data_IF_570192905822
#
_entry.id   IF_570192905822
#
_cell.length_a   1.000
_cell.length_b   1.000
_cell.length_c   1.000
_cell.angle_alpha   90.00
_cell.angle_beta   90.00
_cell.angle_gamma   90.00
#
_symmetry.space_group_name_H-M   'P 1'
#
loop_
_entity.id
_entity.type
_entity.pdbx_description
1 polymer ?
#
# COMPACT_ATOMS: atom_id res chain seq x y z
N UNK A 1 56.23 -0.43 45.58
CA UNK A 1 55.28 0.12 44.61
C UNK A 1 54.66 -0.26 43.28
N UNK A 2 53.39 -0.35 43.61
CA UNK A 2 52.81 -1.92 42.64
C UNK A 2 52.54 -0.77 41.33
N UNK A 3 52.38 -2.13 40.18
CA UNK A 3 52.01 -2.07 38.55
C UNK A 3 50.76 -1.40 38.60
N UNK A 4 50.12 -0.69 37.33
CA UNK A 4 48.97 -0.75 36.91
C UNK A 4 49.00 -1.35 35.46
N UNK A 5 47.83 -1.57 35.09
CA UNK A 5 48.06 -2.64 33.54
C UNK A 5 46.45 -2.17 33.05
N UNK A 6 46.32 -1.96 32.33
CA UNK A 6 45.24 -2.35 31.51
C UNK A 6 43.78 -1.64 31.31
N UNK A 7 43.56 -0.92 30.09
CA UNK A 7 42.37 -1.29 29.16
C UNK A 7 41.02 -0.39 29.39
N UNK A 8 40.66 0.41 28.77
CA UNK A 8 39.52 0.67 28.16
C UNK A 8 38.84 0.81 27.30
N UNK A 9 37.23 -0.31 27.05
CA UNK A 9 37.18 -0.66 25.90
C UNK A 9 37.31 0.56 24.16
N UNK A 10 37.67 -0.02 23.28
CA UNK A 10 37.38 1.10 22.12
C UNK A 10 35.72 0.99 21.13
N UNK A 11 35.72 2.41 21.62
CA UNK A 11 34.63 3.02 20.86
C UNK A 11 35.32 2.95 19.12
N UNK A 12 35.12 1.63 18.37
CA UNK A 12 35.43 1.49 17.16
C UNK A 12 34.28 0.92 16.18
N UNK A 13 32.95 1.63 16.91
CA UNK A 13 31.72 0.61 16.20
C UNK A 13 31.04 1.44 15.44
N UNK A 14 30.52 2.97 16.00
CA UNK A 14 29.53 3.42 15.32
C UNK A 14 29.98 4.45 14.48
N UNK A 15 31.40 5.40 14.17
CA UNK A 15 31.42 6.28 13.15
C UNK A 15 31.59 5.73 11.79
N UNK A 16 32.05 3.91 11.72
CA UNK A 16 32.32 3.31 10.31
C UNK A 16 31.25 3.33 9.63
N UNK A 17 30.09 3.10 10.12
CA UNK A 17 28.80 2.86 9.38
C UNK A 17 28.33 4.28 8.34
N UNK A 18 28.16 5.61 9.32
CA UNK A 18 27.71 6.85 9.28
C UNK A 18 28.75 7.29 7.70
N UNK A 19 30.33 6.90 7.99
CA UNK A 19 31.06 7.46 6.66
C UNK A 19 30.75 6.43 6.14
N UNK A 20 30.23 5.40 5.36
CA UNK A 20 30.43 4.55 4.67
C UNK A 20 28.97 4.94 3.56
N UNK A 21 27.86 5.37 4.32
CA UNK A 21 26.38 5.65 3.56
C UNK A 21 26.44 7.08 2.94
N UNK A 22 27.62 7.70 3.88
CA UNK A 22 28.03 9.33 3.06
C UNK A 22 28.79 9.18 1.50
N UNK A 23 29.89 8.57 1.64
CA UNK A 23 30.71 7.84 0.85
C UNK A 23 30.05 7.11 -0.47
N UNK A 24 29.16 6.73 -0.15
CA UNK A 24 28.25 5.57 -1.25
C UNK A 24 27.36 6.58 -2.17
N UNK A 25 26.75 7.23 -1.13
CA UNK A 25 25.23 8.42 -1.83
C UNK A 25 26.42 9.72 -2.91
N UNK A 26 27.56 10.11 -2.42
CA UNK A 26 28.52 10.93 -2.90
C UNK A 26 28.86 10.64 -4.39
N UNK A 27 29.14 9.19 -4.01
CA UNK A 27 29.84 8.18 -5.47
C UNK A 27 28.75 8.11 -6.61
N UNK A 28 27.75 8.14 -5.93
CA UNK A 28 26.62 8.01 -7.17
C UNK A 28 26.37 9.34 -7.55
N UNK A 29 26.42 10.48 -7.16
CA UNK A 29 26.20 11.79 -7.61
C UNK A 29 25.07 12.26 -6.40
N UNK A 30 24.34 11.80 -5.43
CA UNK A 30 23.16 11.93 -4.74
C UNK A 30 24.10 12.86 -3.57
N UNK A 31 23.02 13.75 -3.31
CA UNK A 31 23.33 14.50 -1.80
C UNK A 31 22.61 13.64 -0.76
N UNK A 32 23.24 13.94 0.53
CA UNK A 32 22.79 13.46 1.17
C UNK A 32 22.38 14.28 2.65
N UNK A 33 21.25 13.70 3.06
CA UNK A 33 20.58 14.88 4.57
C UNK A 33 20.68 13.77 5.84
N UNK A 34 21.59 14.77 6.32
CA UNK A 34 21.43 13.83 8.11
C UNK A 34 20.41 14.66 8.63
N UNK A 35 19.53 13.88 9.22
CA UNK A 35 18.55 13.90 10.30
C UNK A 35 19.47 14.07 11.96
N UNK A 36 18.97 15.27 12.14
CA UNK A 36 19.47 15.84 13.39
C UNK A 36 18.46 15.48 14.62
N UNK A 37 18.85 14.59 15.67
CA UNK A 37 17.60 14.97 16.73
C UNK A 37 16.82 13.79 16.84
N UNK A 38 16.44 13.48 15.32
CA UNK A 38 15.28 12.12 14.96
C UNK A 38 15.02 11.70 15.94
N UNK A 39 14.12 11.67 16.61
CA UNK A 39 13.07 10.79 17.47
C UNK A 39 12.13 9.92 16.64
N UNK A 40 11.00 10.43 15.53
CA UNK A 40 9.82 10.33 15.31
C UNK A 40 10.42 8.87 13.73
N UNK A 41 11.61 8.76 13.86
CA UNK A 41 11.69 7.43 12.92
C UNK A 41 11.52 8.18 11.22
N UNK A 42 11.10 7.46 10.07
CA UNK A 42 10.83 7.94 8.68
C UNK A 42 10.20 9.20 8.84
N UNK A 43 8.82 9.08 9.00
CA UNK A 43 8.01 10.86 9.13
C UNK A 43 9.17 11.86 9.67
N UNK A 44 9.61 11.77 11.01
CA UNK A 44 10.76 12.83 11.59
C UNK A 44 11.68 13.21 10.55
N UNK A 45 12.15 12.29 9.80
CA UNK A 45 13.91 12.54 8.62
C UNK A 45 12.85 12.92 7.53
N UNK A 46 11.81 12.61 7.19
CA UNK A 46 10.89 12.89 5.80
C UNK A 46 10.76 14.71 5.69
N UNK A 47 10.55 14.42 7.46
CA UNK A 47 9.62 16.01 7.94
C UNK A 47 11.09 16.74 7.69
N UNK A 48 11.97 16.48 8.42
CA UNK A 48 13.30 17.57 8.41
C UNK A 48 13.44 17.85 6.64
N UNK A 49 13.47 16.60 5.68
CA UNK A 49 14.08 17.19 4.58
C UNK A 49 12.92 17.82 3.71
N UNK A 50 11.77 17.69 4.43
CA UNK A 50 10.80 18.55 3.30
C UNK A 50 10.70 19.74 3.47
N UNK A 51 11.05 20.38 4.98
CA UNK A 51 10.90 21.50 5.43
C UNK A 51 12.12 22.41 4.96
N UNK A 52 12.82 22.03 4.41
CA UNK A 52 13.94 22.69 3.25
C UNK A 52 13.47 22.92 2.08
N UNK A 53 13.18 21.67 1.38
CA UNK A 53 13.40 21.18 -0.07
C UNK A 53 12.07 22.01 -0.16
N UNK A 54 11.17 21.69 0.59
CA UNK A 54 9.50 23.04 0.30
C UNK A 54 9.68 24.60 0.04
N UNK A 55 10.52 24.83 0.83
CA UNK A 55 11.40 26.69 0.83
C UNK A 55 11.90 26.88 -0.94
N UNK A 56 12.31 25.77 -1.43
CA UNK A 56 12.84 26.26 -2.39
C UNK A 56 12.32 25.70 -3.78
N UNK A 57 11.32 24.35 -3.58
CA UNK A 57 10.54 23.96 -4.70
C UNK A 57 9.58 24.85 -4.75
N UNK A 58 8.97 24.46 -6.64
CA UNK A 58 7.57 25.47 -6.50
C UNK A 58 6.52 24.59 -6.57
N UNK A 59 4.99 25.23 -6.69
CA UNK A 59 4.08 24.22 -6.68
C UNK A 59 3.81 22.86 -7.50
N UNK A 60 4.93 23.56 -8.48
CA UNK A 60 4.62 22.48 -10.28
C UNK A 60 5.46 20.86 -9.79
N UNK A 61 6.40 20.88 -9.10
CA UNK A 61 7.56 20.73 -8.90
C UNK A 61 6.97 19.00 -8.31
N UNK A 62 7.72 18.20 -8.01
CA UNK A 62 7.22 16.64 -7.40
C UNK A 62 8.42 16.13 -6.79
N UNK A 63 7.97 15.30 -5.66
CA UNK A 63 8.65 14.79 -4.52
C UNK A 63 8.17 13.56 -4.85
N UNK A 64 9.56 12.16 -5.00
CA UNK A 64 9.19 11.05 -5.03
C UNK A 64 9.86 10.44 -3.44
N UNK A 65 9.12 9.71 -3.17
CA UNK A 65 9.39 9.72 -1.42
C UNK A 65 9.29 7.86 -1.66
N UNK A 66 10.50 7.05 -1.28
CA UNK A 66 10.84 5.49 -1.57
C UNK A 66 11.39 5.13 -0.04
N UNK A 67 10.96 3.77 -0.49
CA UNK A 67 12.31 2.68 0.39
C UNK A 67 13.45 2.90 -0.13
N UNK A 68 14.26 2.25 0.99
CA UNK A 68 15.85 1.70 0.63
C UNK A 68 15.86 0.64 -0.01
N UNK A 69 15.32 -0.31 0.15
CA UNK A 69 15.01 -1.72 -0.76
C UNK A 69 14.28 -1.34 -1.37
N UNK A 70 13.22 -0.67 -2.12
CA UNK A 70 12.76 -0.50 -3.23
C UNK A 70 13.14 -0.49 -4.55
N UNK A 71 13.61 -1.25 -5.99
CA UNK A 71 13.62 -1.07 -6.98
C UNK A 71 12.34 -0.83 -7.79
N UNK A 72 12.48 0.14 -8.76
CA UNK A 72 11.66 1.01 -9.49
C UNK A 72 11.38 -0.10 -10.27
N UNK A 73 9.98 0.66 -11.43
CA UNK A 73 10.12 0.01 -12.52
C UNK A 73 10.97 1.26 -13.51
N UNK A 74 11.28 0.70 -14.64
CA UNK A 74 11.86 1.37 -15.95
C UNK A 74 11.16 2.67 -15.84
N UNK A 75 10.01 2.58 -16.01
CA UNK A 75 9.09 3.62 -16.42
C UNK A 75 8.20 4.03 -15.55
N UNK A 76 8.70 4.04 -14.32
CA UNK A 76 7.77 4.29 -12.69
C UNK A 76 7.24 6.09 -13.17
N UNK A 77 8.98 6.59 -13.05
CA UNK A 77 8.53 8.35 -13.05
C UNK A 77 7.86 8.69 -13.79
N UNK A 78 8.20 8.83 -15.19
CA UNK A 78 7.12 8.76 -16.83
C UNK A 78 5.69 8.75 -17.04
N UNK A 79 5.29 7.28 -15.89
CA UNK A 79 3.98 6.71 -16.15
C UNK A 79 3.02 7.82 -14.55
N UNK A 80 4.17 7.80 -13.61
CA UNK A 80 3.48 8.49 -12.50
C UNK A 80 3.24 10.27 -12.72
N UNK A 81 3.97 10.92 -13.85
CA UNK A 81 4.15 11.71 -14.15
C UNK A 81 2.90 12.10 -14.92
N UNK A 82 2.67 11.49 -16.05
CA UNK A 82 1.37 11.69 -16.59
C UNK A 82 0.39 11.27 -15.69
N UNK A 83 -0.02 10.76 -15.13
CA UNK A 83 -1.12 10.22 -14.16
C UNK A 83 -0.93 11.96 -13.13
N UNK A 84 -0.15 12.43 -12.78
CA UNK A 84 -0.36 13.68 -12.53
C UNK A 84 -0.61 14.95 -12.92
N UNK A 85 -0.48 14.91 -14.41
CA UNK A 85 -1.04 15.95 -15.32
C UNK A 85 -2.72 15.79 -14.99
N UNK A 86 -3.65 15.17 -14.26
CA UNK A 86 -4.73 15.61 -13.86
C UNK A 86 -4.35 16.35 -12.67
N UNK A 87 -5.25 16.98 -12.33
CA UNK A 87 -4.86 18.09 -11.36
C UNK A 87 -5.92 17.55 -10.07
N UNK A 88 -6.41 16.44 -10.35
CA UNK A 88 -7.66 15.46 -9.19
C UNK A 88 -6.67 14.49 -8.54
N UNK A 89 -5.30 14.20 -9.47
CA UNK A 89 -4.44 13.49 -8.86
C UNK A 89 -3.78 14.10 -8.22
N UNK A 90 -3.36 14.02 -6.21
CA UNK A 90 -2.33 14.29 -5.74
C UNK A 90 -1.92 13.77 -5.71
N UNK A 91 -1.33 12.24 -5.67
CA UNK A 91 -0.36 11.29 -5.58
C UNK A 91 -0.55 9.92 -6.07
N UNK A 92 0.79 9.37 -6.88
CA UNK A 92 0.69 7.76 -7.75
C UNK A 92 1.88 7.31 -6.84
N UNK A 93 0.80 6.24 -6.38
CA UNK A 93 1.85 5.36 -5.41
C UNK A 93 2.15 4.10 -6.32
N UNK A 94 3.53 3.18 -5.99
CA UNK A 94 3.54 2.06 -6.44
C UNK A 94 2.77 0.99 -6.30
N UNK A 95 2.97 -0.46 -6.96
CA UNK A 95 2.52 -1.77 -6.75
C UNK A 95 3.21 -2.24 -6.50
N UNK A 96 3.60 -3.01 -4.82
CA UNK A 96 4.52 -3.51 -4.52
C UNK A 96 4.74 -5.36 -4.68
N UNK A 97 5.93 -5.65 -5.58
CA UNK A 97 6.14 -6.52 -5.54
C UNK A 97 7.40 -7.29 -4.84
N UNK A 98 7.36 -8.26 -4.44
CA UNK A 98 8.31 -9.43 -3.33
C UNK A 98 9.36 -9.55 -4.11
N UNK A 99 11.03 -9.38 -3.92
CA UNK A 99 11.64 -10.15 -4.28
C UNK A 99 11.60 -11.79 -4.05
N UNK A 100 12.07 -12.18 -4.71
CA UNK A 100 12.75 -14.08 -5.34
C UNK A 100 13.50 -14.30 -3.40
N UNK A 101 12.94 -15.38 -2.80
CA UNK A 101 13.92 -16.42 -1.86
C UNK A 101 12.56 -16.80 -0.48
N UNK A 102 13.27 -15.92 0.55
CA UNK A 102 12.29 -16.59 2.01
C UNK A 102 11.47 -18.12 2.13
N UNK A 103 11.79 -18.97 1.25
CA UNK A 103 10.80 -20.17 1.78
C UNK A 103 9.65 -20.33 1.48
N UNK A 104 8.80 -20.92 2.51
CA UNK A 104 7.41 -19.99 2.40
C UNK A 104 6.69 -19.21 2.70
N UNK A 105 7.80 -18.59 4.07
CA UNK A 105 6.70 -17.07 4.17
C UNK A 105 6.97 -16.29 2.97
N UNK A 106 7.86 -15.92 2.20
CA UNK A 106 7.94 -15.58 0.98
C UNK A 106 7.28 -15.48 -0.11
N UNK A 107 6.73 -17.19 -0.25
CA UNK A 107 6.01 -17.21 -1.19
C UNK A 107 4.91 -16.84 -0.93
N UNK A 108 4.12 -17.42 0.45
CA UNK A 108 2.86 -16.57 0.43
C UNK A 108 2.86 -15.09 0.35
N UNK A 109 4.06 -14.33 1.10
CA UNK A 109 3.54 -12.71 0.86
C UNK A 109 4.04 -12.23 -0.50
N UNK A 110 4.89 -13.20 -1.15
CA UNK A 110 4.51 -13.04 -2.99
C UNK A 110 3.14 -13.34 -3.56
N UNK A 111 2.33 -13.97 -3.08
CA UNK A 111 0.54 -14.67 -3.39
C UNK A 111 -0.01 -13.58 -2.86
N UNK A 112 0.14 -12.75 -1.53
CA UNK A 112 -0.40 -12.08 -1.06
C UNK A 112 -0.38 -10.15 -2.12
N UNK A 113 0.70 -10.37 -2.77
CA UNK A 113 0.95 -9.04 -3.26
C UNK A 113 0.49 -9.07 -4.67
N UNK A 114 0.63 -10.54 -5.43
CA UNK A 114 0.08 -10.16 -6.75
C UNK A 114 -1.48 -10.40 -6.24
N UNK A 115 -2.35 -10.80 -5.43
CA UNK A 115 -3.78 -10.82 -5.08
C UNK A 115 -4.09 -9.05 -5.21
N UNK A 116 -3.15 -8.16 -4.03
CA UNK A 116 -3.40 -6.77 -4.23
C UNK A 116 -3.43 -6.15 -5.60
N UNK A 117 -2.20 -6.65 -5.92
CA UNK A 117 -1.59 -6.05 -8.11
C UNK A 117 -2.78 -5.87 -8.71
N UNK A 118 -3.19 -7.70 -8.41
CA UNK A 118 -4.90 -7.65 -9.27
C UNK A 118 -6.52 -6.92 -8.90
N UNK A 119 -6.34 -6.48 -7.66
CA UNK A 119 -7.34 -5.87 -6.98
C UNK A 119 -7.01 -4.40 -7.70
N UNK A 120 -6.14 -4.04 -7.06
CA UNK A 120 -5.51 -2.65 -7.69
C UNK A 120 -5.99 -2.96 -9.21
N UNK A 121 -5.48 -3.56 -10.19
CA UNK A 121 -6.11 -3.82 -11.57
C UNK A 121 -7.86 -3.31 -11.60
N UNK A 122 -8.21 -4.15 -11.29
CA UNK A 122 -9.68 -3.99 -11.37
C UNK A 122 -10.48 -3.28 -10.59
N UNK A 123 -9.74 -2.03 -9.37
CA UNK A 123 -10.49 -0.81 -9.95
C UNK A 123 -9.79 0.37 -10.34
N UNK A 124 -9.07 0.07 -11.44
CA UNK A 124 -8.59 0.90 -12.44
C UNK A 124 -7.62 1.78 -11.79
N UNK A 125 -6.61 1.39 -10.80
CA UNK A 125 -5.79 1.93 -10.63
C UNK A 125 -6.12 2.35 -9.22
N UNK A 126 -7.29 2.69 -8.42
CA UNK A 126 -7.53 3.24 -7.14
C UNK A 126 -7.33 2.93 -6.66
N UNK A 127 -6.13 3.52 -5.65
CA UNK A 127 -5.81 2.90 -4.20
C UNK A 127 -6.46 3.74 -2.93
N UNK A 128 -6.79 2.90 -2.29
CA UNK A 128 -7.35 3.05 -0.88
C UNK A 128 -5.98 3.85 -0.08
N UNK A 129 -5.13 3.23 0.29
CA UNK A 129 -4.22 3.59 1.09
C UNK A 129 -2.35 3.10 -0.24
N UNK A 130 -1.99 4.02 -0.75
CA UNK A 130 -0.24 4.62 -1.06
C UNK A 130 0.69 3.83 -0.58
N UNK A 131 1.54 2.95 -0.95
CA UNK A 131 2.44 2.64 -0.30
C UNK A 131 3.82 3.04 -0.27
N UNK A 132 4.10 2.91 1.10
CA UNK A 132 5.52 3.74 1.92
C UNK A 132 6.74 3.22 0.71
N UNK A 133 6.86 1.96 0.00
CA UNK A 133 7.56 1.80 -0.85
C UNK A 133 8.03 2.68 -1.88
N UNK A 134 7.18 3.41 -2.77
CA UNK A 134 7.52 4.58 -3.42
C UNK A 134 6.48 4.80 -3.79
N UNK A 135 6.30 6.66 -3.44
CA UNK A 135 5.57 7.19 -4.43
C UNK A 135 5.77 8.84 -4.36
N UNK A 136 5.35 9.03 -5.89
CA UNK A 136 4.78 10.13 -5.85
C UNK A 136 4.37 11.56 -5.78
N UNK A 137 4.62 12.30 -5.45
CA UNK A 137 3.78 13.58 -4.43
C UNK A 137 4.06 14.68 -5.32
N UNK A 138 2.65 15.54 -5.22
CA UNK A 138 2.49 17.00 -5.62
C UNK A 138 3.29 17.68 -4.46
N UNK A 139 4.51 19.04 -5.02
CA UNK A 139 4.88 19.69 -3.70
C UNK A 139 3.62 20.86 -3.25
N UNK A 140 2.38 21.22 -4.22
CA UNK A 140 1.56 22.09 -4.28
C UNK A 140 0.36 21.22 -3.11
N UNK A 141 0.48 19.99 -3.42
CA UNK A 141 -0.38 18.79 -2.16
C UNK A 141 0.31 18.89 -1.03
N UNK A 142 1.26 18.10 -1.29
CA UNK A 142 2.33 18.23 0.65
C UNK A 142 2.58 20.02 0.93
N UNK A 143 2.10 20.46 0.45
CA UNK A 143 2.19 22.05 1.43
C UNK A 143 0.91 22.73 1.54
N UNK A 144 -0.38 22.00 0.90
CA UNK A 144 -1.48 21.93 1.47
C UNK A 144 -2.08 21.04 2.78
N UNK A 145 -1.45 20.00 2.64
CA UNK A 145 -1.04 18.73 3.92
C UNK A 145 -0.92 19.23 4.95
N UNK A 146 0.23 20.07 4.91
CA UNK A 146 0.95 20.90 5.93
C UNK A 146 0.39 21.69 6.50
N UNK A 147 -0.17 22.48 5.81
CA UNK A 147 -1.21 23.73 6.09
C UNK A 147 -2.26 23.43 6.70
N UNK A 148 -3.18 22.29 6.33
CA UNK A 148 -4.01 21.52 6.94
C UNK A 148 -4.09 21.30 8.25
N UNK A 149 -3.16 20.58 8.45
CA UNK A 149 -2.51 19.85 9.65
C UNK A 149 -3.01 20.77 11.04
N UNK A 150 -3.58 20.17 12.09
CA UNK A 150 -3.85 21.11 13.23
C UNK A 150 -5.09 21.76 12.96
N UNK A 151 -6.10 21.46 12.21
CA UNK A 151 -7.07 22.74 11.90
C UNK A 151 -8.41 21.54 10.91
N UNK A 152 -8.33 21.24 9.73
CA UNK A 152 -8.64 20.56 8.85
C UNK A 152 -8.08 18.59 9.15
N UNK A 153 -7.14 18.26 9.57
CA UNK A 153 -6.13 17.25 9.24
C UNK A 153 -5.76 16.73 10.63
N UNK A 154 -5.93 15.56 10.74
CA UNK A 154 -4.98 15.62 12.79
C UNK A 154 -3.87 15.57 12.23
N UNK A 155 -2.89 15.60 13.44
CA UNK A 155 -1.03 15.75 13.23
C UNK A 155 -0.77 16.83 13.55
N UNK A 156 0.38 17.42 13.58
CA UNK A 156 1.25 18.43 14.14
C UNK A 156 0.93 18.92 12.93
N UNK A 157 0.63 20.44 13.48
CA UNK A 157 0.36 21.86 12.75
C UNK A 157 2.03 22.20 11.60
N UNK A 158 2.02 22.64 10.23
CA UNK A 158 3.38 22.61 9.67
C UNK A 158 3.72 21.70 9.28
N UNK A 159 3.41 20.15 9.41
CA UNK A 159 4.94 19.00 9.26
C UNK A 159 3.86 18.62 8.11
N UNK A 160 4.42 17.77 6.83
CA UNK A 160 3.50 17.04 6.13
C UNK A 160 3.33 15.58 6.50
N UNK A 161 4.19 15.23 7.20
CA UNK A 161 3.53 13.23 7.75
C UNK A 161 3.18 13.91 9.09
N UNK A 162 2.60 13.34 9.52
CA UNK A 162 2.09 12.90 10.77
C UNK A 162 3.09 11.83 11.74
N UNK A 163 4.07 12.52 12.73
CA UNK A 163 5.00 12.13 13.51
C UNK A 163 3.96 11.38 14.35
N UNK A 164 2.73 11.60 14.72
CA UNK A 164 2.27 10.48 15.79
C UNK A 164 2.29 8.84 15.17
N UNK A 165 1.17 9.09 13.78
CA UNK A 165 1.13 7.82 13.06
C UNK A 165 2.28 6.67 12.93
N UNK A 166 1.50 5.75 13.45
CA UNK A 166 2.41 4.07 12.99
C UNK A 166 2.88 3.90 11.49
N UNK A 167 1.60 4.08 10.92
CA UNK A 167 2.20 4.27 9.39
C UNK A 167 1.70 5.10 8.96
N UNK A 168 2.82 6.00 8.24
CA UNK A 168 3.33 7.05 8.21
C UNK A 168 2.46 7.76 6.10
N UNK A 169 2.64 6.39 5.55
CA UNK A 169 2.36 6.10 4.23
C UNK A 169 0.69 6.01 4.16
N UNK A 170 0.21 5.68 5.03
CA UNK A 170 -1.48 4.89 5.11
C UNK A 170 -2.13 6.56 5.75
N UNK A 171 -1.27 7.24 6.52
CA UNK A 171 -1.86 8.37 6.97
C UNK A 171 -1.47 9.39 5.96
N UNK A 172 -0.71 9.61 5.30
CA UNK A 172 -0.69 10.88 4.29
C UNK A 172 -1.23 10.76 3.22
N UNK A 173 -1.90 9.60 2.56
CA UNK A 173 -2.59 8.92 1.70
C UNK A 173 -3.91 9.32 2.02
N UNK A 174 -4.40 9.55 3.55
CA UNK A 174 -5.77 9.62 3.86
C UNK A 174 -5.81 11.22 3.67
N UNK A 175 -4.88 11.94 4.74
CA UNK A 175 -4.38 13.29 4.85
C UNK A 175 -4.78 13.98 3.00
N UNK A 176 -4.12 13.44 1.99
CA UNK A 176 -4.40 14.01 0.63
C UNK A 176 -6.05 13.63 -0.15
N UNK A 177 -6.47 12.50 0.77
CA UNK A 177 -8.12 12.09 0.34
C UNK A 177 -9.20 13.20 0.64
N UNK A 178 -8.52 13.47 2.33
CA UNK A 178 -9.52 14.34 2.65
C UNK A 178 -9.14 15.82 2.57
N UNK A 179 -8.19 16.21 1.51
CA UNK A 179 -8.40 17.57 0.91
C UNK A 179 -8.75 17.21 -0.60
N UNK A 180 -9.79 16.44 -0.68
CA UNK A 180 -10.60 16.12 -2.06
C UNK A 180 -9.73 15.55 -3.19
N UNK A 181 -8.35 15.41 -2.56
CA UNK A 181 -7.56 14.83 -4.27
C UNK A 181 -7.83 13.10 -4.18
N UNK A 182 -7.49 12.66 -5.59
CA UNK A 182 -7.34 11.14 -6.21
C UNK A 182 -6.10 10.78 -5.79
N UNK A 183 -5.80 9.54 -4.93
CA UNK A 183 -4.63 8.89 -4.88
C UNK A 183 -4.53 7.82 -5.99
N UNK A 184 -3.99 7.25 -6.92
CA UNK A 184 -3.82 6.03 -7.84
C UNK A 184 -2.46 5.17 -7.63
N UNK A 185 -2.31 4.30 -8.38
CA UNK A 185 -1.52 3.34 -8.37
C UNK A 185 -1.58 2.46 -9.75
N UNK A 186 -0.98 3.29 -10.78
CA UNK A 186 -1.30 2.40 -12.47
C UNK A 186 0.03 1.28 -12.47
N UNK A 187 -1.02 0.25 -12.86
CA UNK A 187 0.00 -0.76 -13.19
C UNK A 187 1.28 -0.75 -13.80
N UNK A 188 2.14 -0.14 -14.18
CA UNK A 188 3.21 0.06 -15.32
C UNK A 188 3.66 1.18 -13.60
N UNK A 189 3.56 1.89 -12.68
CA UNK A 189 3.96 2.25 -11.48
C UNK A 189 4.53 0.63 -10.44
N UNK A 190 4.91 -0.28 -10.37
CA UNK A 190 5.46 -1.04 -10.03
C UNK A 190 6.74 -1.02 -9.16
N UNK A 191 6.73 -1.84 -8.39
CA UNK A 191 8.34 -1.50 -7.35
C UNK A 191 8.55 -3.15 -6.78
N UNK A 192 9.84 -3.64 -7.13
CA UNK A 192 10.28 -5.00 -6.03
C UNK A 192 10.55 -4.12 -4.88
N UNK A 193 10.35 -4.83 -3.48
CA UNK A 193 10.83 -4.85 -2.43
C UNK A 193 11.04 -6.31 -1.80
N UNK A 194 11.41 -6.27 -0.28
CA UNK A 194 12.06 -6.89 0.15
C UNK A 194 11.04 -8.08 1.11
N UNK A 195 10.70 -8.98 0.93
CA UNK A 195 9.79 -9.93 1.88
C UNK A 195 10.41 -10.62 3.17
N UNK A 196 9.20 -10.65 4.36
CA UNK A 196 9.68 -10.57 5.39
C UNK A 196 10.53 -12.47 5.93
N UNK A 197 11.78 -12.24 6.14
CA UNK A 197 12.25 -13.42 6.39
C UNK A 197 11.82 -14.56 6.81
N UNK A 198 11.33 -14.36 8.08
CA UNK A 198 10.46 -15.77 8.73
C UNK A 198 9.40 -15.19 9.36
N UNK A 199 8.27 -15.69 10.23
CA UNK A 199 7.16 -15.21 10.79
C UNK A 199 7.24 -14.32 11.42
N UNK A 200 7.96 -14.34 12.61
CA UNK A 200 8.11 -13.24 13.44
C UNK A 200 8.49 -11.67 12.85
N UNK A 201 9.23 -11.80 11.71
CA UNK A 201 9.55 -10.87 10.90
C UNK A 201 8.16 -10.22 10.40
N UNK A 202 7.25 -10.90 9.59
CA UNK A 202 5.98 -10.89 8.75
C UNK A 202 5.49 -10.51 10.26
N UNK A 203 4.78 -11.13 11.77
CA UNK A 203 3.99 -10.50 12.73
C UNK A 203 4.17 -8.86 13.07
N UNK A 204 5.84 -8.50 13.44
CA UNK A 204 5.75 -7.23 13.78
C UNK A 204 5.69 -6.22 12.59
N UNK A 205 5.66 -7.02 11.18
CA UNK A 205 5.20 -5.99 9.89
C UNK A 205 4.00 -6.00 9.86
N UNK A 206 3.02 -7.08 10.17
CA UNK A 206 1.67 -7.27 10.12
C UNK A 206 0.86 -6.30 11.14
N UNK A 207 1.33 -6.22 12.31
CA UNK A 207 0.91 -5.73 13.60
C UNK A 207 0.95 -4.46 13.34
N UNK A 208 2.18 -3.81 13.04
CA UNK A 208 2.25 -2.51 12.51
C UNK A 208 1.34 -1.89 11.80
N UNK A 209 1.25 -2.71 10.49
CA UNK A 209 -0.08 -2.47 9.61
C UNK A 209 -1.27 -2.26 9.78
N UNK A 210 -2.06 -3.22 10.87
CA UNK A 210 -3.08 -3.47 11.34
C UNK A 210 -3.18 -2.24 12.17
N UNK A 211 -2.68 -1.85 12.79
CA UNK A 211 -2.68 -1.05 14.37
C UNK A 211 -2.54 -0.07 13.44
N UNK A 212 -1.98 0.75 12.72
CA UNK A 212 -1.65 2.20 12.22
C UNK A 212 -2.90 2.58 11.15
N UNK A 213 -3.41 1.18 10.47
CA UNK A 213 -5.24 1.05 9.68
C UNK A 213 -5.78 1.76 10.71
N UNK A 214 -5.99 1.10 12.01
CA UNK A 214 -7.14 1.17 12.85
C UNK A 214 -7.12 2.85 13.79
N UNK A 215 -5.64 3.13 14.03
CA UNK A 215 -4.86 4.62 14.71
C UNK A 215 -5.74 5.76 13.94
N UNK A 216 -4.92 5.36 12.57
CA UNK A 216 -5.58 6.50 11.73
C UNK A 216 -6.82 6.25 11.02
N UNK A 217 -7.77 5.67 11.14
CA UNK A 217 -9.20 5.48 11.00
C UNK A 217 -9.52 6.23 12.57
N UNK A 218 -9.58 5.98 13.36
CA UNK A 218 -9.92 6.49 14.34
C UNK A 218 -9.90 7.82 14.67
N UNK A 219 -8.15 8.51 14.30
CA UNK A 219 -8.19 9.48 14.50
C UNK A 219 -8.85 10.52 13.15
N UNK A 220 -9.18 10.03 11.94
CA UNK A 220 -9.73 11.09 10.75
C UNK A 220 -11.59 10.78 10.89
N UNK A 221 -11.81 9.77 12.22
CA UNK A 221 -13.07 9.42 12.19
C UNK A 221 -13.95 8.98 10.62
N UNK A 222 -15.11 8.44 11.45
CA UNK A 222 -16.06 7.82 10.24
C UNK A 222 -16.51 9.06 9.22
N UNK A 223 -16.45 9.01 7.98
CA UNK A 223 -16.70 10.30 6.37
C UNK A 223 -16.80 9.68 5.56
N UNK A 224 -16.97 10.26 4.39
CA UNK A 224 -17.30 9.61 3.29
C UNK A 224 -15.50 9.25 2.36
N UNK A 225 -14.44 9.73 3.17
CA UNK A 225 -13.21 9.32 2.39
C UNK A 225 -12.86 8.29 3.07
N UNK A 226 -13.20 7.54 4.54
CA UNK A 226 -12.38 6.38 5.47
C UNK A 226 -13.74 5.50 5.57
N UNK A 227 -15.01 5.92 5.22
CA UNK A 227 -15.64 5.08 5.22
C UNK A 227 -15.71 3.80 4.44
N UNK A 228 -14.97 3.81 3.35
CA UNK A 228 -14.56 2.06 2.32
C UNK A 228 -13.47 1.59 3.43
N UNK A 229 -12.86 2.18 3.83
CA UNK A 229 -11.58 1.30 4.09
C UNK A 229 -11.89 0.92 5.70
N UNK A 230 -12.71 1.91 6.51
CA UNK A 230 -13.48 1.30 7.15
C UNK A 230 -14.23 0.13 7.34
N UNK A 231 -15.28 -0.10 6.41
CA UNK A 231 -15.88 -1.19 5.88
C UNK A 231 -15.35 -2.35 5.38
N UNK A 232 -13.87 -2.21 4.74
CA UNK A 232 -12.77 -3.17 4.51
C UNK A 232 -12.18 -3.92 5.59
N UNK A 233 -11.91 -2.55 6.87
CA UNK A 233 -11.78 -3.31 8.40
C UNK A 233 -12.58 -3.69 8.62
N UNK A 234 -13.94 -3.52 8.92
CA UNK A 234 -15.00 -4.16 9.44
C UNK A 234 -15.54 -5.45 8.67
N UNK A 235 -15.17 -5.47 7.67
CA UNK A 235 -15.36 -7.02 6.81
C UNK A 235 -14.43 -7.82 7.25
N UNK A 236 -13.43 -7.51 7.40
CA UNK A 236 -11.96 -8.15 7.82
C UNK A 236 -12.71 -9.08 9.11
N UNK A 237 -12.83 -7.96 10.24
CA UNK A 237 -13.55 -8.59 11.69
C UNK A 237 -14.54 -9.43 10.98
N UNK A 238 -15.94 -9.10 10.36
CA UNK A 238 -17.20 -9.83 10.02
C UNK A 238 -16.30 -11.40 9.28
N UNK A 239 -15.60 -11.41 8.53
CA UNK A 239 -14.61 -12.71 7.93
C UNK A 239 -13.68 -13.58 9.19
N UNK A 240 -13.51 -12.76 10.37
CA UNK A 240 -12.84 -13.31 11.55
C UNK A 240 -14.09 -14.16 12.10
N UNK A 241 -14.94 -13.67 12.47
CA UNK A 241 -16.37 -14.10 13.22
C UNK A 241 -16.83 -15.68 12.70
N UNK A 242 -16.83 -14.98 11.27
CA UNK A 242 -17.69 -16.01 10.15
C UNK A 242 -16.66 -17.35 10.04
N UNK A 243 -15.77 -17.25 10.43
CA UNK A 243 -14.20 -18.67 10.36
C UNK A 243 -14.34 -19.40 11.66
N UNK A 244 -14.17 -18.54 12.96
CA UNK A 244 -14.51 -19.03 13.90
C UNK A 244 -15.70 -19.92 14.56
N UNK A 245 -17.07 -19.53 14.07
CA UNK A 245 -18.04 -19.72 14.29
C UNK A 245 -17.85 -20.85 13.33
N UNK A 246 -17.82 -20.97 12.21
CA UNK A 246 -17.35 -22.29 11.24
C UNK A 246 -16.68 -23.47 11.86
N UNK A 247 -15.70 -23.03 12.37
CA UNK A 247 -14.62 -23.93 13.17
C UNK A 247 -15.39 -24.59 14.37
N UNK A 248 -15.82 -23.29 15.10
CA UNK A 248 -16.63 -24.45 16.14
C UNK A 248 -17.67 -25.09 16.22
N UNK A 249 -18.87 -24.52 14.99
CA UNK A 249 -19.70 -25.27 14.46
C UNK A 249 -19.37 -26.86 14.25
N UNK A 250 -18.18 -27.31 13.27
CA UNK A 250 -17.44 -27.80 13.01
C UNK A 250 -17.33 -29.16 13.50
N UNK A 251 -16.51 -28.56 14.96
CA UNK A 251 -16.10 -29.18 16.33
C UNK A 251 -17.45 -29.96 17.00
N UNK A 252 -18.56 -29.11 17.30
CA UNK A 252 -19.59 -29.27 18.03
C UNK A 252 -20.08 -30.15 17.60
N UNK A 253 -20.32 -30.47 15.87
CA UNK A 253 -20.90 -31.44 14.77
C UNK A 253 -20.62 -32.75 14.48
N UNK A 254 -18.67 -32.76 14.96
CA UNK A 254 -17.90 -33.58 14.69
C UNK A 254 -18.28 -35.07 15.02
N UNK A 255 -18.76 -35.30 16.03
CA UNK A 255 -19.41 -36.52 16.94
C UNK A 255 -20.52 -37.00 16.10
N UNK A 256 -21.37 -36.16 15.75
CA UNK A 256 -22.82 -36.90 14.74
C UNK A 256 -22.43 -37.71 13.48
N UNK A 257 -21.16 -37.64 13.16
CA UNK A 257 -20.73 -37.98 11.63
C UNK A 257 -19.99 -37.25 10.20
N UNK A 258 -19.45 -37.30 9.55
CA UNK A 258 -19.04 -36.17 9.00
C UNK A 258 -20.33 -36.12 7.46
N UNK A 259 -21.24 -35.77 7.69
CA UNK A 259 -22.04 -35.00 6.23
C UNK A 259 -21.41 -34.33 5.41
N UNK A 260 -20.72 -34.76 4.06
CA UNK A 260 -20.58 -33.58 3.35
C UNK A 260 -22.09 -33.49 2.62
N UNK A 261 -22.02 -32.17 3.02
CA UNK A 261 -23.60 -31.16 2.09
C UNK A 261 -23.08 -30.74 0.85
N UNK A 262 -23.60 -31.01 -0.44
CA UNK A 262 -23.21 -31.01 -1.93
C UNK A 262 -22.90 -29.59 -2.33
N UNK A 263 -24.38 -28.61 -1.26
CA UNK A 263 -24.12 -27.39 -1.77
C UNK A 263 -22.50 -26.58 -1.16
N UNK A 264 -22.41 -26.67 0.78
CA UNK A 264 -21.54 -26.10 0.92
C UNK A 264 -20.12 -26.72 0.12
N UNK A 265 -19.59 -28.05 0.15
CA UNK A 265 -18.87 -28.44 -1.17
C UNK A 265 -18.58 -27.68 -2.26
N UNK A 266 -19.68 -27.06 -2.81
CA UNK A 266 -19.59 -26.31 -4.07
C UNK A 266 -18.83 -24.85 -3.91
N UNK A 267 -19.28 -24.51 -2.41
CA UNK A 267 -19.05 -23.33 -2.56
C UNK A 267 -17.71 -23.02 -2.18
N UNK A 268 -17.07 -24.32 -1.55
CA UNK A 268 -15.33 -24.73 -0.84
C UNK A 268 -14.90 -24.44 -1.80
N UNK A 269 -15.25 -25.18 -2.85
CA UNK A 269 -14.89 -25.05 -4.30
C UNK A 269 -14.54 -24.14 -4.78
N UNK A 270 -15.45 -23.46 -4.83
CA UNK A 270 -15.71 -21.73 -5.44
C UNK A 270 -14.47 -21.24 -5.08
N UNK A 271 -14.29 -20.75 -3.65
CA UNK A 271 -13.25 -20.29 -2.98
C UNK A 271 -11.98 -20.74 -3.21
N UNK A 272 -11.59 -22.00 -3.22
CA UNK A 272 -10.54 -22.84 -3.75
C UNK A 272 -10.42 -22.10 -4.66
N UNK A 273 -10.91 -22.34 -6.00
CA UNK A 273 -10.27 -21.90 -6.99
C UNK A 273 -10.51 -20.36 -7.50
N UNK A 274 -11.10 -19.75 -6.88
CA UNK A 274 -10.49 -17.92 -6.55
C UNK A 274 -9.84 -18.27 -5.89
N UNK A 275 -8.77 -18.89 -5.45
CA UNK A 275 -7.41 -18.87 -4.66
C UNK A 275 -6.35 -18.82 -5.52
N UNK A 276 -6.58 -20.27 -6.79
CA UNK A 276 -5.79 -20.65 -8.00
C UNK A 276 -5.84 -19.55 -8.52
N UNK A 277 -6.90 -18.90 -9.33
CA UNK A 277 -7.22 -17.97 -9.96
C UNK A 277 -6.35 -16.54 -9.63
N UNK A 278 -6.73 -16.28 -8.66
CA UNK A 278 -6.01 -14.89 -8.18
C UNK A 278 -4.36 -15.09 -8.53
N UNK A 279 -4.00 -16.32 -8.31
CA UNK A 279 -2.26 -15.96 -8.31
C UNK A 279 -2.05 -16.43 -9.88
N UNK A 280 -2.57 -16.93 -10.32
CA UNK A 280 -2.19 -17.87 -12.02
C UNK A 280 -1.53 -16.66 -12.87
N UNK A 281 -0.93 -15.71 -12.71
CA UNK A 281 -0.22 -14.85 -13.16
C UNK A 281 1.31 -15.20 -12.66
N UNK A 282 1.30 -15.73 -11.72
CA UNK A 282 2.43 -16.53 -10.93
C UNK A 282 3.43 -17.79 -11.20
N UNK A 283 2.46 -18.40 -11.94
CA UNK A 283 2.54 -19.54 -12.62
C UNK A 283 2.14 -20.71 -11.93
N UNK A 284 2.61 -22.12 -12.11
CA UNK A 284 1.88 -23.44 -11.63
C UNK A 284 2.48 -23.92 -10.44
N UNK A 285 3.49 -23.18 -9.68
CA UNK A 285 4.11 -23.63 -8.30
C UNK A 285 3.31 -22.85 -7.16
N UNK A 286 3.07 -21.36 -7.45
CA UNK A 286 1.90 -20.78 -6.71
C UNK A 286 0.84 -21.54 -6.73
N UNK A 287 0.25 -21.78 -7.72
CA UNK A 287 -1.34 -21.74 -7.95
C UNK A 287 -1.29 -23.29 -6.97
N UNK A 288 -0.54 -24.31 -6.85
CA UNK A 288 -0.71 -25.47 -6.29
C UNK A 288 -0.52 -25.36 -4.70
N UNK A 289 0.57 -24.24 -4.80
CA UNK A 289 0.67 -23.92 -3.09
C UNK A 289 -0.85 -23.30 -3.04
N UNK A 290 -1.45 -22.80 -3.58
CA UNK A 290 -2.77 -22.08 -3.10
C UNK A 290 -3.93 -23.20 -3.40
N UNK A 291 -3.86 -24.18 -4.11
CA UNK A 291 -4.61 -25.43 -4.39
C UNK A 291 -5.28 -26.11 -2.78
N UNK A 292 -3.82 -26.60 -2.34
CA UNK A 292 -3.72 -26.73 -1.07
C UNK A 292 -4.28 -26.20 -0.09
N UNK A 293 -4.55 -24.96 -0.36
CA UNK A 293 -5.97 -24.52 0.97
C UNK A 293 -5.11 -24.54 2.05
N UNK A 294 -4.67 -25.47 2.89
CA UNK A 294 -4.52 -25.68 4.16
C UNK A 294 -3.14 -24.86 4.44
N UNK A 295 -2.26 -24.36 3.75
CA UNK A 295 -0.98 -23.44 3.60
C UNK A 295 -1.75 -22.41 3.64
N UNK A 296 -2.45 -21.61 2.73
CA UNK A 296 -2.91 -20.42 2.92
C UNK A 296 -4.19 -20.36 3.87
N UNK A 297 -4.70 -21.02 4.49
CA UNK A 297 -5.67 -21.13 5.76
C UNK A 297 -5.31 -20.72 7.02
N UNK A 298 -3.84 -21.59 6.84
CA UNK A 298 -2.91 -21.54 7.89
C UNK A 298 -2.34 -20.07 8.31
N UNK A 299 -1.98 -19.70 6.89
CA UNK A 299 -1.41 -18.33 7.02
C UNK A 299 -2.90 -17.12 6.87
N UNK A 300 -3.83 -17.61 6.71
CA UNK A 300 -4.43 -16.66 7.29
C UNK A 300 -4.85 -16.30 9.06
N UNK A 301 -5.26 -18.04 9.27
CA UNK A 301 -5.50 -17.65 10.75
C UNK A 301 -4.16 -16.84 11.14
N UNK A 302 -2.81 -16.74 10.82
CA UNK A 302 -1.73 -16.10 11.54
C UNK A 302 -2.18 -14.61 11.07
N UNK A 303 -3.00 -14.36 9.72
CA UNK A 303 -2.78 -12.87 9.65
C UNK A 303 -4.32 -12.52 10.71
N UNK A 304 -5.31 -13.26 10.97
CA UNK A 304 -6.57 -13.16 12.18
C UNK A 304 -5.76 -12.87 13.67
N UNK A 305 -4.66 -13.64 13.86
CA UNK A 305 -3.95 -13.79 14.99
C UNK A 305 -3.53 -11.68 15.13
N UNK A 306 -2.93 -11.88 14.02
CA UNK A 306 -2.56 -10.42 14.22
C UNK A 306 -3.30 -9.32 13.78
N UNK A 307 -4.45 -9.56 13.60
CA UNK A 307 -5.97 -8.27 13.77
C UNK A 307 -6.38 -8.30 15.28
N UNK A 308 -6.63 -9.56 15.97
CA UNK A 308 -6.78 -9.65 17.19
C UNK A 308 -6.43 -8.90 18.42
N UNK A 309 -5.06 -8.98 18.13
CA UNK A 309 -3.31 -8.84 19.15
C UNK A 309 -3.74 -7.16 18.67
N UNK A 310 -4.14 -6.63 17.25
CA UNK A 310 -3.86 -5.18 16.79
C UNK A 310 -5.11 -4.22 17.38
N UNK A 311 -6.18 -4.92 17.25
CA UNK A 311 -7.42 -4.23 18.07
C UNK A 311 -7.36 -4.46 19.41
N UNK A 312 -6.94 -5.44 20.26
CA UNK A 312 -6.38 -5.57 21.29
C UNK A 312 -5.76 -4.22 22.02
N UNK A 313 -4.44 -4.28 21.56
CA UNK A 313 -3.55 -3.21 21.98
C UNK A 313 -4.11 -1.65 21.47
N UNK A 314 -5.18 -1.67 20.29
CA UNK A 314 -5.59 -0.36 19.90
C UNK A 314 -6.98 0.02 20.94
N UNK A 315 -6.85 -0.98 21.69
CA UNK A 315 -8.35 -0.90 22.80
C UNK A 315 -7.44 -0.72 24.19
N UNK A 316 -6.47 -1.29 24.72
CA UNK A 316 -6.01 -1.05 25.41
C UNK A 316 -4.83 -0.11 25.94
N UNK A 317 -4.88 0.81 24.80
CA UNK A 317 -4.19 2.27 24.04
C UNK A 317 -2.62 1.84 24.65
N UNK A 318 -1.65 0.42 23.95
CA UNK A 318 -0.54 0.30 24.77
C UNK A 318 0.32 1.13 23.88
N UNK A 319 1.32 1.71 23.99
CA UNK A 319 2.55 2.08 23.29
C UNK A 319 3.47 1.59 22.29
N UNK A 320 3.07 1.49 20.94
CA UNK A 320 3.51 0.66 19.81
C UNK A 320 5.59 0.77 20.19
N UNK A 321 6.04 -0.10 20.66
CA UNK A 321 7.42 -0.38 20.71
C UNK A 321 7.57 -0.92 19.45
N UNK A 322 9.02 -1.22 19.20
CA UNK A 322 9.32 -0.38 17.39
C UNK A 322 10.69 -2.13 17.77
N UNK A 323 10.61 -2.91 16.72
CA UNK A 323 11.75 -3.71 16.88
C UNK A 323 12.51 -3.95 15.11
N UNK A 324 13.58 -4.03 14.92
CA UNK A 324 14.47 -3.96 14.21
C UNK A 324 14.53 -5.71 13.60
N UNK A 325 14.22 -6.00 12.26
CA UNK A 325 14.64 -6.69 11.22
C UNK A 325 16.11 -7.23 11.43
N UNK A 326 16.98 -7.81 12.02
CA UNK A 326 18.83 -7.78 11.94
C UNK A 326 18.59 -8.86 10.99
N UNK A 327 18.96 -9.00 9.74
CA UNK A 327 19.30 -9.64 8.68
C UNK A 327 20.19 -8.89 7.68
N UNK A 328 21.08 -8.36 7.85
CA UNK A 328 22.10 -8.07 6.75
C UNK A 328 23.22 -9.31 6.69
N UNK A 329 22.43 -9.89 5.63
CA UNK A 329 23.73 -10.96 5.38
C UNK A 329 24.52 -10.77 3.80
N UNK A 330 25.69 -9.76 4.18
CA UNK A 330 26.16 -9.30 2.71
C UNK A 330 26.20 -10.43 1.75
N UNK A 331 26.03 -11.82 1.39
CA UNK A 331 26.55 -12.88 0.98
C UNK A 331 25.65 -13.43 -0.63
N UNK A 332 24.73 -12.12 -0.98
CA UNK A 332 23.70 -12.43 -2.33
C UNK A 332 23.98 -11.27 -2.86
N UNK A 333 24.77 -10.36 -3.16
CA UNK A 333 25.28 -9.55 -4.14
C UNK A 333 26.07 -10.11 -5.34
N UNK A 334 25.20 -11.21 -5.93
CA UNK A 334 25.42 -11.60 -7.05
C UNK A 334 23.78 -10.66 -7.63
N UNK A 335 23.99 -10.02 -8.31
CA UNK A 335 23.08 -9.46 -9.05
C UNK A 335 22.41 -10.05 -10.31
N UNK A 336 21.56 -11.07 -9.75
CA UNK A 336 21.00 -12.46 -10.86
C UNK A 336 19.98 -11.24 -11.79
N UNK A 337 20.14 -11.23 -13.03
CA UNK A 337 19.51 -10.49 -13.62
C UNK A 337 17.77 -10.63 -13.28
N UNK A 338 16.97 -9.54 -12.57
CA UNK A 338 15.85 -9.35 -12.36
C UNK A 338 14.89 -9.58 -13.45
N UNK A 339 14.44 -11.38 -14.46
CA UNK A 339 13.83 -11.16 -15.48
C UNK A 339 12.69 -10.17 -14.71
N UNK A 340 12.47 -9.35 -15.72
CA UNK A 340 11.28 -8.51 -16.39
C UNK A 340 10.20 -9.60 -16.11
N UNK A 341 9.46 -9.17 -15.17
CA UNK A 341 8.43 -10.46 -15.13
C UNK A 341 8.01 -10.12 -16.34
N UNK A 342 7.39 -11.07 -17.27
CA UNK A 342 6.58 -11.21 -18.38
C UNK A 342 5.31 -10.90 -18.43
N UNK A 343 5.23 -9.97 -18.07
CA UNK A 343 3.38 -9.59 -18.00
C UNK A 343 3.20 -9.00 -19.59
N UNK A 344 2.30 -9.90 -20.28
CA UNK A 344 1.36 -9.71 -21.38
C UNK A 344 0.52 -8.82 -21.33
N UNK A 345 1.30 -7.68 -21.02
CA UNK A 345 -0.11 -6.20 -20.85
C UNK A 345 -0.44 -5.85 -22.02
N UNK A 346 -0.16 -6.26 -23.04
CA UNK A 346 -0.35 -5.98 -24.62
C UNK A 346 -1.47 -6.57 -25.22
N UNK A 347 -2.83 -6.74 -24.28
CA UNK A 347 -4.01 -6.81 -24.95
C UNK A 347 -5.47 -6.36 -24.31
N UNK A 348 -5.35 -5.08 -24.60
CA UNK A 348 -6.34 -3.86 -24.89
C UNK A 348 -6.23 -3.04 -26.06
N UNK A 349 -6.15 -3.22 -26.89
CA UNK A 349 -6.31 -2.60 -28.53
C UNK A 349 -7.66 -2.98 -28.79
N UNK A 350 -9.04 -2.03 -28.83
CA UNK A 350 -9.95 -1.67 -29.36
C UNK A 350 -10.40 -0.47 -28.73
N UNK A 351 -11.19 0.19 -29.34
CA UNK A 351 -11.79 0.86 -30.81
C UNK A 351 -12.56 2.36 -30.51
N UNK A 352 -12.01 3.35 -30.90
CA UNK A 352 -12.12 4.51 -30.71
C UNK A 352 -11.64 5.39 -32.36
N UNK A 353 -11.62 4.31 -33.34
CA UNK A 353 -11.28 5.04 -34.24
C UNK A 353 -12.01 6.48 -34.85
N UNK A 354 -11.73 7.86 -34.85
CA UNK A 354 -11.80 8.73 -35.42
C UNK A 354 -11.95 8.89 -36.85
N UNK A 355 -12.91 8.40 -37.82
CA UNK A 355 -12.85 8.59 -39.20
C UNK A 355 -13.25 10.30 -39.29
N UNK A 356 -11.97 10.81 -39.74
CA UNK A 356 -11.78 11.96 -40.97
C UNK A 356 -12.65 11.71 -41.95
N UNK A 357 -14.45 12.44 -42.12
CA UNK A 357 -14.88 12.51 -43.29
C UNK A 357 -15.19 14.22 -43.38
N UNK A 358 -14.31 15.05 -44.90
CA UNK A 358 -14.31 16.01 -44.98
C UNK A 358 -15.05 16.22 -45.84
N UNK A 359 -16.16 16.91 -46.09
CA UNK A 359 -17.41 17.37 -47.62
C UNK A 359 -18.29 18.61 -46.83
N UNK A 360 -17.59 19.69 -46.92
CA UNK A 360 -18.26 20.51 -47.27
C UNK A 360 -19.07 20.84 -49.21
N UNK A 361 -20.13 21.00 -49.72
CA UNK A 361 -20.72 23.00 -49.47
C UNK A 361 -22.07 22.67 -48.77
N UNK A 362 -22.28 23.96 -47.94
CA UNK A 362 -22.78 25.33 -49.36
C UNK A 362 -23.75 25.73 -48.45
N UNK A 363 -24.21 26.88 -48.37
CA UNK A 363 -24.97 27.59 -47.13
C UNK A 363 -26.60 28.09 -47.49
N UNK A 364 -27.65 28.04 -46.60
CA UNK A 364 -28.99 28.27 -47.04
C UNK A 364 -29.84 28.59 -45.38
N UNK A 365 -30.72 29.39 -45.09
CA UNK A 365 -31.96 29.46 -44.59
C UNK A 365 -32.19 29.37 -42.69
N UNK A 366 -31.97 30.28 -42.47
CA UNK A 366 -32.20 30.55 -40.80
C UNK A 366 -33.77 29.89 -41.08
N UNK A 367 -33.71 29.27 -39.27
CA UNK A 367 -35.18 30.10 -38.28
C UNK A 367 -35.16 29.65 -37.25
N UNK A 368 -35.19 30.52 -36.01
CA UNK A 368 -35.51 30.56 -35.09
C UNK A 368 -36.52 29.76 -34.11
N UNK A 369 -36.43 28.96 -33.42
CA UNK A 369 -37.18 28.71 -32.55
C UNK A 369 -36.53 27.92 -31.12
N UNK A 370 -36.58 28.53 -29.88
CA UNK A 370 -37.14 28.19 -28.59
C UNK A 370 -38.50 28.05 -28.46
N UNK A 371 -39.36 26.95 -27.66
CA UNK A 371 -39.34 27.38 -26.40
C UNK A 371 -39.28 26.33 -25.70
N UNK A 372 -38.56 26.47 -24.24
CA UNK A 372 -39.73 26.18 -22.82
C UNK A 372 -39.94 25.01 -21.71
N UNK A 373 -39.56 25.40 -20.95
CA UNK A 373 -40.01 24.64 -19.92
C UNK A 373 -40.76 23.36 -19.50
N UNK A 374 -39.99 22.59 -18.83
CA UNK A 374 -40.75 22.06 -17.26
C UNK A 374 -40.03 21.53 -16.22
N UNK A 375 -40.96 21.46 -14.90
CA UNK A 375 -40.13 20.98 -13.69
C UNK A 375 -40.44 19.81 -13.53
N UNK A 376 -39.61 19.03 -12.16
CA UNK A 376 -40.05 18.24 -11.55
C UNK A 376 -39.12 17.06 -11.58
N UNK A 377 -38.70 16.15 -10.62
CA UNK A 377 -38.57 16.03 -9.10
C UNK A 377 -38.67 14.65 -8.92
N UNK A 378 -37.80 13.92 -7.75
CA UNK A 378 -38.09 12.71 -7.42
C UNK A 378 -37.61 11.95 -7.94
N UNK A 379 -37.20 10.09 -7.71
CA UNK A 379 -37.00 9.46 -6.65
C UNK A 379 -35.46 8.47 -6.98
N UNK A 380 -34.89 8.07 -6.22
CA UNK A 380 -34.37 7.26 -5.10
C UNK A 380 -35.33 5.93 -5.58
N UNK A 381 -34.09 4.79 -5.91
CA UNK A 381 -34.07 3.64 -5.64
C UNK A 381 -32.94 3.00 -6.76
N UNK A 382 -31.25 2.67 -5.67
CA UNK A 382 -31.62 1.00 -5.34
C UNK A 382 -31.23 0.23 -6.34
N UNK A 383 -29.98 -0.61 -6.26
CA UNK A 383 -29.79 -1.31 -6.49
C UNK A 383 -28.57 -2.14 -5.53
N UNK A 384 -28.65 -2.21 -4.52
CA UNK A 384 -27.81 -3.75 -3.83
C UNK A 384 -28.19 -4.98 -3.73
N UNK A 385 -27.32 -5.54 -4.37
CA UNK A 385 -27.10 -7.52 -4.46
C UNK A 385 -26.39 -8.05 -4.80
N UNK A 386 -25.78 -8.69 -4.34
CA UNK A 386 -24.43 -9.60 -4.43
C UNK A 386 -23.84 -9.52 -3.78
N UNK A 387 -23.68 -9.98 -2.47
CA UNK A 387 -23.43 -11.82 -1.93
C UNK A 387 -22.06 -11.63 -2.01
#
# INVERSE_FOLDING_TARGET
MAADPATGPRDRGRGQLHGRDRRAGHGAGAEVFETVGNVHKKAGGLNQALSILLEVLTPADRILVMDADGVLAPRFVETALRELADESVGAVGGIFWGEPGHGLVGELQRNEYARYARDIDRKNGRAMVLTGTATLHRVDVLTRVAAARGRDLPGPAGLVYDTTALTEDNEITLAIKSLGFRCVSPADCWVVTEVMPGWRDLWRQRLRWQRGAIENLRAYGLNRVTLPYAAQQAGMGVGLIAMWSFVLLTILTAGNGLRVQPLWLAVGLIFVAERVVTVRRRGARPMLLAALMVVEWAYDLFLQCVLLRAVWDSVRRAEARWHHVTSFNPLITRKSHVRTPKFDLARRNHVGRHRRGNKHPGPDGGRVRTPVRRTRGAEVAAEASLS
#
